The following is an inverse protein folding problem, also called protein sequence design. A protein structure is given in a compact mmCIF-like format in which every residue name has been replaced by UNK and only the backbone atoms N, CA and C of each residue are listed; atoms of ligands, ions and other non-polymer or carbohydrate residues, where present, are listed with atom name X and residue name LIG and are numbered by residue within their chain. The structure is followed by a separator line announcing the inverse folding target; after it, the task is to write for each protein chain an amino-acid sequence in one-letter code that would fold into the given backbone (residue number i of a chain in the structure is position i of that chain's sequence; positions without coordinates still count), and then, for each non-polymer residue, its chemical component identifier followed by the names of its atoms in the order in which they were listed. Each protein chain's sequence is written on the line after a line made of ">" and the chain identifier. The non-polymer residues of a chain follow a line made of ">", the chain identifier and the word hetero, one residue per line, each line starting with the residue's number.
data_IF_338018959783
#
_entry.id   IF_338018959783
#
_cell.length_a   1.000
_cell.length_b   1.000
_cell.length_c   1.000
_cell.angle_alpha   90.00
_cell.angle_beta   90.00
_cell.angle_gamma   90.00
#
_symmetry.space_group_name_H-M   'P 1'
#
loop_
_entity.id
_entity.type
_entity.pdbx_description
1 polymer ?
#
# COMPACT_ATOMS: atom_id res chain seq x y z
N UNK A 1 20.02 -17.49 -23.04
CA UNK A 1 19.21 -17.33 -21.92
C UNK A 1 19.93 -15.94 -20.89
N UNK A 2 19.06 -14.74 -20.67
CA UNK A 2 20.05 -13.84 -19.85
C UNK A 2 19.84 -13.88 -18.37
N UNK A 3 18.62 -15.05 -17.95
CA UNK A 3 18.28 -15.16 -16.55
C UNK A 3 18.22 -16.60 -16.52
N UNK A 4 18.89 -17.68 -16.00
CA UNK A 4 18.92 -18.61 -15.50
C UNK A 4 17.79 -19.02 -14.42
N UNK A 5 16.92 -20.26 -14.53
CA UNK A 5 15.97 -20.77 -13.18
C UNK A 5 15.01 -19.97 -13.13
N UNK A 6 14.25 -18.85 -14.27
CA UNK A 6 13.09 -18.82 -14.61
C UNK A 6 12.32 -18.39 -15.37
N UNK A 7 11.03 -19.55 -15.40
CA UNK A 7 10.24 -19.92 -16.18
C UNK A 7 8.90 -20.71 -15.71
N UNK A 8 7.84 -20.37 -16.62
CA UNK A 8 6.52 -20.95 -16.19
C UNK A 8 5.82 -20.17 -15.07
N UNK A 9 4.84 -20.86 -14.56
CA UNK A 9 4.20 -20.18 -13.37
C UNK A 9 2.47 -20.38 -13.75
N UNK A 10 1.50 -19.90 -12.86
CA UNK A 10 0.49 -19.28 -13.07
C UNK A 10 0.22 -17.79 -13.50
N UNK A 11 -0.20 -17.54 -14.59
CA UNK A 11 -0.55 -15.90 -14.79
C UNK A 11 -0.91 -15.07 -13.81
N UNK A 12 -0.61 -14.08 -13.64
CA UNK A 12 -0.70 -13.09 -12.32
C UNK A 12 -1.15 -11.85 -13.00
N UNK A 13 -2.36 -11.30 -12.35
CA UNK A 13 -2.54 -10.17 -12.70
C UNK A 13 -1.49 -8.87 -12.13
N UNK A 14 -1.41 -7.52 -12.07
CA UNK A 14 -0.73 -6.94 -11.54
C UNK A 14 -1.37 -5.69 -11.14
N UNK A 15 -1.51 -5.66 -9.81
CA UNK A 15 -1.84 -4.53 -8.68
C UNK A 15 -0.85 -3.37 -8.78
N UNK A 16 -1.74 -2.12 -8.98
CA UNK A 16 -0.43 -0.67 -8.74
C UNK A 16 -0.50 -0.46 -7.32
N UNK A 17 0.31 -0.43 -6.88
CA UNK A 17 0.80 0.16 -5.74
C UNK A 17 1.26 1.91 -5.87
N UNK A 18 0.88 2.41 -4.49
CA UNK A 18 1.14 3.49 -4.65
C UNK A 18 2.49 3.51 -3.80
N UNK A 19 3.82 3.55 -3.95
CA UNK A 19 4.81 3.46 -3.13
C UNK A 19 5.54 4.84 -3.21
N UNK A 20 4.97 5.67 -3.93
CA UNK A 20 5.64 7.43 -3.72
C UNK A 20 4.49 7.63 -2.47
N UNK A 21 3.47 7.81 -2.06
CA UNK A 21 2.57 8.29 -1.21
C UNK A 21 2.52 9.34 -1.19
N UNK A 22 2.33 10.06 -2.60
CA UNK A 22 1.77 11.59 -3.02
C UNK A 22 0.85 12.41 -2.38
N UNK A 23 -0.35 11.69 -1.97
CA UNK A 23 -1.37 12.12 -1.14
C UNK A 23 -0.72 12.66 0.05
N UNK A 24 -0.44 13.98 0.11
CA UNK A 24 -0.28 14.45 1.18
C UNK A 24 -1.83 15.15 2.11
N UNK A 25 -1.17 15.35 2.78
CA UNK A 25 -2.38 15.90 4.04
C UNK A 25 -3.73 15.57 3.59
N UNK A 26 -4.08 14.35 3.44
CA UNK A 26 -5.19 13.66 2.99
C UNK A 26 -5.54 11.94 3.90
N UNK A 27 -6.55 12.39 4.85
CA UNK A 27 -6.55 11.34 5.40
C UNK A 27 -7.00 10.11 4.68
N UNK A 28 -6.81 8.84 4.66
CA UNK A 28 -7.39 7.56 3.98
C UNK A 28 -7.70 6.48 5.16
N UNK A 29 -8.53 5.34 4.74
CA UNK A 29 -8.88 4.54 5.35
C UNK A 29 -8.73 3.43 5.81
N UNK A 30 -8.00 2.19 6.06
CA UNK A 30 -8.06 1.06 5.45
C UNK A 30 -9.18 0.16 5.47
N UNK A 31 -9.46 -0.19 4.40
CA UNK A 31 -10.56 -0.83 4.06
C UNK A 31 -11.12 -2.26 4.25
N UNK A 32 -9.35 -2.95 3.30
CA UNK A 32 -9.56 -4.35 3.07
C UNK A 32 -8.10 -4.40 3.26
N UNK A 33 -7.44 -6.43 3.57
CA UNK A 33 -6.05 -6.13 3.90
C UNK A 33 -6.37 -7.81 2.77
N UNK A 34 -5.35 -7.28 1.58
CA UNK A 34 -5.08 -8.15 0.29
C UNK A 34 -3.97 -9.29 0.32
N UNK A 35 -3.85 -10.67 -0.04
CA UNK A 35 -3.09 -10.83 -0.52
C UNK A 35 -2.59 -10.79 -2.42
N UNK A 36 -1.39 -10.25 -2.29
CA UNK A 36 -0.97 -9.92 -3.97
C UNK A 36 0.04 -10.85 -4.16
N UNK A 37 -0.55 -11.52 -5.31
CA UNK A 37 0.41 -12.81 -6.03
C UNK A 37 2.07 -11.79 -6.59
N UNK A 38 2.00 -10.95 -6.50
CA UNK A 38 3.32 -10.36 -7.55
C UNK A 38 4.00 -9.86 -6.03
N UNK A 39 3.99 -10.07 -5.37
CA UNK A 39 5.30 -10.14 -3.60
C UNK A 39 4.50 -10.83 -2.58
N UNK A 40 5.57 -10.81 -1.94
CA UNK A 40 5.12 -11.41 -0.44
C UNK A 40 4.57 -10.81 0.87
N UNK A 41 4.35 -9.26 0.29
CA UNK A 41 3.86 -8.89 1.43
C UNK A 41 2.36 -8.73 1.32
N UNK A 42 1.60 -8.95 2.01
CA UNK A 42 -0.26 -8.01 2.16
C UNK A 42 -0.29 -6.74 1.58
N UNK A 43 -0.95 -6.70 1.17
CA UNK A 43 -1.77 -4.84 0.57
C UNK A 43 -3.16 -4.20 1.62
N UNK A 44 -2.67 -3.06 2.04
CA UNK A 44 -4.02 -2.51 2.21
C UNK A 44 -4.76 -1.73 0.82
N UNK A 45 -5.97 -1.71 0.77
CA UNK A 45 -6.83 -0.73 -0.24
C UNK A 45 -7.27 0.48 1.23
N UNK A 46 -6.97 1.32 0.72
CA UNK A 46 -7.61 2.73 1.08
C UNK A 46 -7.99 3.69 0.47
N UNK A 47 -8.99 3.76 0.98
CA UNK A 47 -10.09 4.95 0.27
C UNK A 47 -9.55 6.68 1.17
N UNK A 48 -9.41 7.21 0.68
CA UNK A 48 -8.92 8.30 0.79
C UNK A 48 -10.19 9.57 1.10
N UNK A 49 -10.42 10.57 1.45
CA UNK A 49 -11.41 11.50 1.81
C UNK A 49 -11.76 12.08 0.39
N UNK A 50 -11.11 12.04 -0.16
CA UNK A 50 -11.60 12.84 -1.85
C UNK A 50 -11.80 11.49 -2.71
N UNK A 51 -12.55 10.55 -2.11
CA UNK A 51 -12.93 9.67 -3.03
C UNK A 51 -12.22 8.56 -3.90
N UNK A 52 -10.12 9.02 -3.90
CA UNK A 52 -9.83 7.94 -4.47
C UNK A 52 -9.45 6.79 -3.46
N UNK A 53 -9.53 5.76 -4.67
CA UNK A 53 -8.64 4.74 -4.09
C UNK A 53 -7.01 3.76 -4.00
N UNK A 54 -6.63 4.09 -3.48
CA UNK A 54 -5.04 3.04 -3.77
C UNK A 54 -4.81 2.02 -2.61
N UNK A 55 -4.24 1.10 -3.08
CA UNK A 55 -2.93 0.27 -3.03
C UNK A 55 -1.94 0.40 -1.83
N UNK A 56 -1.71 0.36 -1.10
CA UNK A 56 -0.48 0.73 -0.19
C UNK A 56 0.21 -0.88 0.23
N UNK A 57 1.23 -0.81 0.83
CA UNK A 57 2.14 -2.11 1.21
C UNK A 57 1.49 -2.19 2.85
N UNK A 58 0.99 -3.43 3.18
CA UNK A 58 0.29 -3.30 4.87
C UNK A 58 1.18 -3.07 5.78
N UNK A 59 1.41 -2.21 6.50
CA UNK A 59 2.31 -1.88 7.68
C UNK A 59 1.91 -3.11 9.25
N UNK A 60 2.90 -3.23 9.19
CA UNK A 60 2.96 -4.38 10.48
C UNK A 60 1.78 -3.76 11.81
N UNK A 61 1.15 -4.34 11.89
CA UNK A 61 0.18 -4.11 13.25
C UNK A 61 -1.27 -3.10 12.83
N UNK A 62 -1.53 -2.64 11.75
CA UNK A 62 -1.99 -1.84 10.71
C UNK A 62 -3.40 -2.96 11.26
N UNK A 63 -4.76 -2.57 11.14
CA UNK A 63 -5.83 -2.82 10.95
C UNK A 63 -7.14 -2.11 9.93
N UNK A 64 -8.04 -3.00 9.41
CA UNK A 64 -9.00 -2.47 8.77
C UNK A 64 -9.71 -1.26 10.00
N UNK A 65 -9.67 -0.30 9.76
CA UNK A 65 -10.65 0.90 9.81
C UNK A 65 -9.53 2.09 10.34
N UNK A 66 -7.95 1.78 10.29
CA UNK A 66 -7.27 2.59 10.79
C UNK A 66 -7.12 3.81 9.91
N UNK A 67 -7.08 5.06 10.49
CA UNK A 67 -6.56 6.06 9.44
C UNK A 67 -4.80 6.75 9.17
N UNK A 68 -5.00 6.52 7.62
CA UNK A 68 -3.35 6.63 7.51
C UNK A 68 -3.47 7.98 6.84
N UNK A 69 -2.29 9.14 7.17
CA UNK A 69 -1.97 9.72 6.58
C UNK A 69 -0.47 10.00 6.22
N UNK A 70 -0.19 10.88 4.63
CA UNK A 70 1.12 11.40 4.57
C UNK A 70 0.66 12.47 4.61
N UNK A 71 2.23 13.30 5.09
CA UNK A 71 2.18 14.80 5.33
C UNK A 71 4.16 15.06 6.32
N UNK A 72 4.34 15.82 6.09
CA UNK A 72 5.45 16.74 6.71
C UNK A 72 5.42 16.76 8.10
N UNK A 73 3.79 17.34 8.73
CA UNK A 73 3.20 17.50 9.95
C UNK A 73 2.55 16.35 10.28
N UNK A 74 2.41 15.16 9.87
CA UNK A 74 1.60 14.42 10.16
C UNK A 74 2.04 13.50 11.71
N UNK A 75 1.23 12.52 12.25
CA UNK A 75 2.00 12.39 13.47
C UNK A 75 2.71 10.59 13.61
N UNK A 76 3.55 10.67 13.81
CA UNK A 76 4.23 9.64 13.79
C UNK A 76 3.14 8.09 14.77
N UNK A 77 2.63 7.58 13.28
CA UNK A 77 1.95 6.49 14.05
C UNK A 77 2.34 5.41 12.87
N UNK A 78 1.63 4.22 12.84
CA UNK A 78 1.74 2.66 11.94
C UNK A 78 1.40 3.50 10.81
N UNK A 79 1.91 3.29 9.83
CA UNK A 79 1.41 3.49 8.18
C UNK A 79 1.15 4.93 7.60
N UNK A 80 1.81 6.14 8.46
CA UNK A 80 1.89 7.33 7.89
C UNK A 80 3.22 7.17 7.41
N UNK A 81 3.17 8.42 6.17
CA UNK A 81 4.91 8.61 5.75
C UNK A 81 5.34 10.10 5.80
N UNK A 82 6.24 10.09 6.57
CA UNK A 82 7.00 11.65 6.68
C UNK A 82 8.11 11.57 5.67
N UNK A 83 8.86 12.86 5.42
CA UNK A 83 9.93 12.81 4.97
C UNK A 83 10.73 12.65 6.07
N UNK A 84 12.35 11.81 5.71
CA UNK A 84 13.39 12.44 6.44
C UNK A 84 14.05 13.78 7.22
#
# INVERSE_FOLDING_TARGET
>A
ITVKHRGGGHKRLYRKIDLRRNKKDISGRIVTIEYDPNRNTYICLIHYGDGEKRYILHPRGAIIGDTIVSGTEVPISMGNALPL
#
